data_IF_599068514017
#
_entry.id   IF_599068514017
#
_cell.length_a   1.000
_cell.length_b   1.000
_cell.length_c   1.000
_cell.angle_alpha   90.00
_cell.angle_beta   90.00
_cell.angle_gamma   90.00
#
_symmetry.space_group_name_H-M   'P 1'
#
loop_
_entity.id
_entity.type
_entity.pdbx_description
1 polymer ?
#
# COMPACT_ATOMS: atom_id res chain seq x y z
N UNK A 1 -5.80 -4.98 -35.81
CA UNK A 1 -4.91 -4.93 -35.07
C UNK A 1 -3.98 -5.60 -35.78
N UNK A 2 -2.95 -5.18 -36.02
CA UNK A 2 -1.41 -5.96 -36.50
C UNK A 2 -1.03 -6.54 -35.04
N UNK A 3 -0.36 -8.14 -35.24
CA UNK A 3 0.61 -8.47 -34.19
C UNK A 3 1.72 -7.42 -33.20
N UNK A 4 2.30 -6.38 -34.28
CA UNK A 4 3.03 -5.52 -34.06
C UNK A 4 2.39 -4.62 -33.39
N UNK A 5 1.38 -4.01 -33.83
CA UNK A 5 0.82 -2.96 -32.96
C UNK A 5 0.20 -3.59 -31.61
N UNK A 6 0.13 -4.33 -31.81
CA UNK A 6 -0.32 -5.10 -29.92
C UNK A 6 0.47 -4.87 -29.65
N UNK A 7 2.10 -5.95 -30.24
CA UNK A 7 3.43 -5.88 -29.14
C UNK A 7 3.99 -4.64 -28.94
N UNK A 8 3.67 -3.71 -29.96
CA UNK A 8 4.20 -1.85 -29.28
C UNK A 8 3.29 -1.76 -27.99
N UNK A 9 1.86 -1.71 -28.11
CA UNK A 9 1.03 -0.95 -26.78
C UNK A 9 1.28 -2.15 -25.98
N UNK A 10 1.73 -2.98 -25.76
CA UNK A 10 1.93 -3.73 -24.41
C UNK A 10 2.85 -3.47 -24.47
N UNK A 11 4.45 -3.24 -24.81
CA UNK A 11 5.39 -2.40 -24.59
C UNK A 11 5.45 -1.58 -23.80
N UNK A 12 4.14 -0.26 -24.37
CA UNK A 12 3.90 0.71 -23.77
C UNK A 12 3.22 1.39 -22.30
N UNK A 13 2.33 0.03 -22.18
CA UNK A 13 1.47 -0.30 -21.33
C UNK A 13 2.65 -0.39 -19.85
N UNK A 14 3.44 -1.69 -20.21
CA UNK A 14 4.22 -2.42 -19.37
C UNK A 14 5.25 -0.68 -19.01
N UNK A 15 5.68 -0.24 -20.00
CA UNK A 15 6.87 0.79 -18.97
C UNK A 15 6.16 1.92 -18.56
N UNK A 16 4.99 2.35 -18.92
CA UNK A 16 3.68 3.49 -18.13
C UNK A 16 3.94 2.50 -16.92
N UNK A 17 3.24 1.64 -16.50
CA UNK A 17 3.32 1.01 -15.56
C UNK A 17 4.61 1.22 -14.34
N UNK A 18 5.64 0.67 -14.92
CA UNK A 18 6.90 0.75 -14.21
C UNK A 18 7.45 2.29 -14.15
N UNK A 19 7.18 3.33 -15.15
CA UNK A 19 7.41 4.50 -14.70
C UNK A 19 6.73 5.07 -13.64
N UNK A 20 5.90 5.13 -13.82
CA UNK A 20 4.69 5.54 -12.81
C UNK A 20 4.25 4.68 -11.40
N UNK A 21 5.32 4.04 -10.89
CA UNK A 21 5.36 3.35 -10.10
C UNK A 21 6.55 3.12 -9.30
N UNK A 22 7.84 3.83 -10.12
CA UNK A 22 9.10 3.76 -9.74
C UNK A 22 8.50 4.62 -9.02
N UNK A 23 10.70 4.79 -7.79
CA UNK A 23 10.18 5.49 -5.83
C UNK A 23 9.27 6.68 -6.06
N UNK A 24 8.99 7.57 -6.80
CA UNK A 24 8.53 8.89 -7.36
C UNK A 24 7.07 9.50 -7.45
N UNK A 25 6.25 8.20 -8.36
CA UNK A 25 4.90 8.31 -9.01
C UNK A 25 3.74 7.75 -7.97
N UNK A 26 2.56 8.02 -7.53
CA UNK A 26 2.04 7.56 -6.60
C UNK A 26 1.09 6.74 -7.09
N UNK A 27 -0.47 6.32 -6.36
CA UNK A 27 -0.62 5.17 -6.99
C UNK A 27 -1.94 5.52 -8.31
N UNK A 28 -1.51 4.86 -9.60
CA UNK A 28 -2.25 4.84 -11.16
C UNK A 28 -3.33 4.48 -11.10
N UNK A 29 -3.87 5.69 -11.65
CA UNK A 29 -5.79 4.85 -11.99
C UNK A 29 -5.54 4.08 -12.61
N UNK A 30 -6.75 3.57 -13.05
CA UNK A 30 -7.26 2.66 -14.62
C UNK A 30 -7.77 3.28 -15.19
N UNK A 31 -7.91 4.50 -14.66
CA UNK A 31 -8.73 5.77 -15.97
C UNK A 31 -7.22 6.25 -16.84
N UNK A 32 -6.34 6.11 -15.87
CA UNK A 32 -5.16 7.18 -16.59
C UNK A 32 -4.33 5.82 -17.54
N UNK A 33 -3.91 4.53 -17.24
CA UNK A 33 -3.54 3.57 -18.07
C UNK A 33 -4.51 3.26 -18.80
N UNK A 34 -5.61 3.25 -19.03
CA UNK A 34 -6.30 3.54 -20.30
C UNK A 34 -6.39 4.48 -21.32
N UNK A 35 -5.61 5.94 -20.95
CA UNK A 35 -5.44 6.87 -22.04
C UNK A 35 -4.31 6.51 -22.87
N UNK A 36 -3.16 5.64 -22.55
CA UNK A 36 -2.02 4.61 -23.17
C UNK A 36 -2.55 4.53 -24.41
N UNK A 37 -3.89 3.95 -24.35
CA UNK A 37 -4.52 3.19 -25.64
C UNK A 37 -4.99 3.90 -26.24
N UNK A 38 -5.06 4.21 -27.72
CA UNK A 38 -5.70 5.06 -29.04
C UNK A 38 -7.17 5.00 -28.64
N UNK A 39 -8.16 5.78 -28.49
CA UNK A 39 -9.76 5.98 -28.31
C UNK A 39 -10.48 5.43 -29.47
N UNK A 40 -9.56 4.91 -31.17
CA UNK A 40 -10.19 3.80 -31.86
C UNK A 40 -10.16 2.47 -31.66
N UNK A 41 -9.66 2.20 -30.43
CA UNK A 41 -9.80 0.78 -30.01
C UNK A 41 -10.84 0.75 -28.79
N UNK A 42 -11.71 -0.51 -29.64
CA UNK A 42 -13.06 -1.24 -28.74
C UNK A 42 -12.32 -1.47 -27.57
N UNK A 43 -13.35 -1.64 -26.32
CA UNK A 43 -12.83 -1.95 -25.13
C UNK A 43 -12.78 -2.93 -24.73
N UNK A 44 -13.06 -3.93 -25.54
CA UNK A 44 -12.74 -5.76 -25.16
C UNK A 44 -11.00 -5.67 -25.66
N UNK A 45 -11.13 -4.97 -27.07
CA UNK A 45 -9.69 -5.22 -27.21
C UNK A 45 -8.16 -4.42 -26.45
N UNK A 46 -9.15 -3.61 -25.49
CA UNK A 46 -8.01 -2.57 -24.56
C UNK A 46 -7.89 -3.92 -23.48
N UNK A 47 -9.11 -4.26 -23.08
CA UNK A 47 -9.01 -5.73 -21.93
C UNK A 47 -8.21 -6.45 -22.18
N UNK A 48 -8.39 -6.97 -23.33
CA UNK A 48 -7.55 -8.29 -23.92
C UNK A 48 -5.81 -7.87 -23.97
N UNK A 49 -5.77 -6.72 -24.15
CA UNK A 49 -4.30 -6.11 -24.48
C UNK A 49 -4.02 -6.07 -22.62
N UNK A 50 -4.51 -5.32 -21.62
CA UNK A 50 -4.36 -5.10 -20.40
C UNK A 50 -4.16 -6.74 -19.26
N UNK A 51 -5.05 -7.78 -20.22
CA UNK A 51 -5.08 -9.06 -19.24
C UNK A 51 -3.66 -9.81 -19.89
N UNK A 52 -2.48 -9.48 -21.09
CA UNK A 52 -1.66 -9.76 -21.52
C UNK A 52 -0.62 -9.16 -21.07
N UNK A 53 -0.67 -7.79 -20.67
CA UNK A 53 0.10 -7.24 -19.81
C UNK A 53 0.36 -7.31 -18.22
N UNK A 54 -0.70 -7.72 -17.73
CA UNK A 54 -0.85 -8.52 -16.37
C UNK A 54 -0.20 -10.02 -16.52
N UNK A 55 -0.11 -10.68 -17.43
CA UNK A 55 0.67 -11.77 -17.46
C UNK A 55 2.01 -11.94 -17.58
N UNK A 56 2.06 -10.75 -18.78
CA UNK A 56 3.76 -10.27 -18.90
C UNK A 56 4.37 -9.90 -17.79
N UNK A 57 3.78 -9.39 -17.02
CA UNK A 57 4.22 -8.77 -15.69
C UNK A 57 4.74 -9.41 -14.57
N UNK A 58 3.82 -10.69 -14.78
CA UNK A 58 4.09 -12.17 -13.61
C UNK A 58 5.10 -12.83 -14.40
N UNK A 59 4.79 -13.26 -15.90
CA UNK A 59 6.21 -14.17 -16.21
C UNK A 59 7.31 -13.75 -16.23
N UNK A 60 7.49 -12.52 -16.60
CA UNK A 60 8.93 -11.78 -17.30
C UNK A 60 9.20 -10.93 -16.04
N UNK A 61 8.96 -10.42 -15.33
CA UNK A 61 9.33 -9.44 -14.63
C UNK A 61 9.03 -10.13 -12.56
N UNK A 62 8.12 -11.03 -12.57
CA UNK A 62 7.69 -11.52 -11.48
C UNK A 62 6.99 -10.36 -10.80
N UNK A 63 6.49 -9.82 -11.10
CA UNK A 63 5.69 -8.48 -10.52
C UNK A 63 4.03 -8.79 -11.08
N UNK A 64 3.55 -8.68 -9.87
CA UNK A 64 2.14 -9.33 -9.70
C UNK A 64 1.25 -7.89 -9.85
N UNK A 65 0.36 -7.41 -10.43
CA UNK A 65 -0.81 -6.38 -10.98
C UNK A 65 -1.98 -6.58 -10.14
N UNK A 66 -1.77 -5.53 -8.97
CA UNK A 66 -3.42 -5.75 -8.29
C UNK A 66 -4.18 -4.52 -8.60
N UNK A 67 -5.25 -4.86 -8.70
CA UNK A 67 -6.22 -3.96 -8.80
C UNK A 67 -7.28 -3.55 -7.63
N UNK A 68 -7.48 -2.13 -7.17
CA UNK A 68 -7.89 -1.57 -6.17
C UNK A 68 -9.19 -1.31 -6.51
N UNK A 69 -10.06 -1.20 -6.29
CA UNK A 69 -11.20 -0.43 -6.04
C UNK A 69 -11.22 0.38 -4.84
N UNK A 70 -11.24 1.70 -4.64
CA UNK A 70 -11.80 2.36 -3.38
C UNK A 70 -12.84 3.58 -4.01
N UNK A 71 -13.10 4.04 -3.09
CA UNK A 71 -14.53 5.23 -3.21
C UNK A 71 -13.52 6.37 -3.66
N UNK A 72 -12.63 6.20 -3.56
CA UNK A 72 -11.16 7.56 -4.76
C UNK A 72 -11.81 7.44 -6.52
N UNK A 73 -11.83 5.75 -6.52
CA UNK A 73 -11.62 5.39 -7.55
C UNK A 73 -10.93 4.35 -7.97
N UNK A 74 -10.68 3.60 -8.91
CA UNK A 74 -9.77 1.87 -9.39
C UNK A 74 -8.49 2.40 -10.09
N UNK A 75 -7.74 2.00 -8.88
CA UNK A 75 -5.93 1.98 -9.08
C UNK A 75 -5.53 0.79 -9.11
N UNK A 76 -4.31 0.57 -9.55
CA UNK A 76 -3.43 -0.27 -10.49
C UNK A 76 -2.59 -0.18 -9.73
N UNK A 77 -2.04 -1.38 -9.09
CA UNK A 77 -0.71 -1.39 -8.01
C UNK A 77 0.10 -2.18 -8.54
N UNK A 78 1.61 -2.29 -8.19
CA UNK A 78 2.45 -3.24 -8.97
C UNK A 78 2.99 -3.81 -7.31
N UNK A 79 3.14 -5.06 -7.30
CA UNK A 79 2.88 -5.92 -6.37
C UNK A 79 4.15 -6.75 -6.47
N UNK A 80 5.37 -6.39 -6.12
CA UNK A 80 6.64 -7.36 -6.77
C UNK A 80 6.59 -8.31 -5.47
N UNK A 81 6.29 -9.79 -6.45
CA UNK A 81 6.50 -11.01 -5.50
C UNK A 81 7.40 -11.58 -4.78
N UNK A 82 8.53 -10.38 -4.98
CA UNK A 82 9.94 -10.64 -4.98
C UNK A 82 10.35 -9.25 -3.18
N UNK A 83 9.35 -8.78 -3.06
CA UNK A 83 9.12 -7.59 -1.96
C UNK A 83 8.08 -7.58 -0.85
N UNK A 84 6.93 -8.63 -1.28
CA UNK A 84 5.62 -8.50 -0.66
C UNK A 84 5.29 -9.30 0.25
N UNK A 85 6.71 -9.82 1.65
CA UNK A 85 6.64 -10.83 1.94
C UNK A 85 7.09 -10.75 3.63
N UNK A 86 7.03 -9.58 4.16
CA UNK A 86 7.80 -9.04 5.55
C UNK A 86 7.81 -9.88 6.17
N UNK A 87 9.14 -10.15 6.01
CA UNK A 87 10.12 -10.15 7.30
C UNK A 87 10.67 -9.06 7.84
N UNK A 88 10.79 -7.94 6.90
CA UNK A 88 10.90 -6.63 7.37
C UNK A 88 10.92 -5.51 5.81
N UNK A 89 9.92 -5.57 5.28
CA UNK A 89 10.09 -4.79 3.45
C UNK A 89 11.11 -5.21 3.20
N UNK A 90 11.43 -6.37 2.18
CA UNK A 90 12.79 -7.15 2.36
C UNK A 90 13.46 -6.18 1.03
N UNK A 91 15.40 -6.79 0.94
CA UNK A 91 16.36 -5.78 0.99
C UNK A 91 16.53 -6.37 -0.35
N UNK A 92 16.08 -5.62 -1.46
CA UNK A 92 16.99 -6.11 -2.97
C UNK A 92 17.22 -5.09 -3.13
N UNK A 93 17.48 -3.41 -2.32
CA UNK A 93 18.56 -2.56 -2.56
C UNK A 93 19.41 -2.51 -1.40
N UNK A 94 20.55 -2.79 -1.12
CA UNK A 94 21.67 -2.61 -0.79
C UNK A 94 22.01 -1.52 -1.76
N UNK A 95 21.43 -0.66 -1.85
CA UNK A 95 21.38 1.39 -1.80
C UNK A 95 21.90 1.55 -0.08
N UNK A 96 23.29 1.94 -0.50
CA UNK A 96 23.62 2.65 0.96
C UNK A 96 23.55 3.53 1.00
N UNK A 97 22.10 3.83 0.81
CA UNK A 97 21.03 4.81 1.57
C UNK A 97 20.33 4.38 2.39
N UNK A 98 21.39 4.96 3.92
CA UNK A 98 20.37 4.61 4.99
C UNK A 98 19.15 5.04 5.45
N UNK A 99 19.04 6.54 4.64
CA UNK A 99 17.91 7.13 5.17
C UNK A 99 16.80 6.42 4.51
N UNK A 100 16.89 5.72 3.07
CA UNK A 100 15.22 5.22 2.68
C UNK A 100 14.99 3.87 3.43
N UNK A 101 16.40 3.06 3.79
CA UNK A 101 15.84 1.95 4.78
C UNK A 101 15.15 2.48 6.45
N UNK A 102 15.63 3.64 6.71
CA UNK A 102 14.71 4.28 8.39
C UNK A 102 13.52 4.92 7.78
N UNK A 103 13.42 5.05 6.57
CA UNK A 103 11.86 5.49 5.82
C UNK A 103 10.68 4.70 6.17
N UNK A 104 11.42 3.16 5.60
CA UNK A 104 11.00 2.03 5.33
C UNK A 104 10.59 0.92 6.41
N UNK A 105 11.57 1.49 8.05
CA UNK A 105 11.67 1.37 9.18
C UNK A 105 10.08 1.77 9.84
N UNK A 106 10.09 2.67 9.43
CA UNK A 106 9.05 4.09 10.22
C UNK A 106 7.83 3.60 9.67
N UNK A 107 7.75 3.70 7.83
CA UNK A 107 6.65 2.94 7.72
C UNK A 107 5.64 2.01 8.44
N UNK A 108 6.93 0.95 8.56
CA UNK A 108 6.29 -0.48 9.16
C UNK A 108 5.86 -0.41 10.12
N UNK A 109 6.44 0.66 10.84
CA UNK A 109 6.13 0.51 12.45
C UNK A 109 4.78 1.20 12.53
N UNK A 110 4.32 2.32 11.71
CA UNK A 110 3.31 3.20 11.38
C UNK A 110 1.75 2.31 11.02
N UNK A 111 2.67 1.64 10.12
CA UNK A 111 1.61 0.57 9.51
C UNK A 111 1.12 -0.39 10.46
N UNK A 112 2.12 -1.02 11.47
CA UNK A 112 1.97 -1.81 12.43
C UNK A 112 1.03 -1.34 13.76
N UNK A 113 1.47 0.11 13.81
CA UNK A 113 0.70 0.68 14.63
C UNK A 113 -0.91 1.17 14.17
N UNK A 114 -1.19 1.43 13.46
CA UNK A 114 -2.51 1.52 12.65
C UNK A 114 -3.24 0.12 12.84
N UNK A 115 -2.42 -0.86 12.57
CA UNK A 115 -3.38 -2.15 12.48
C UNK A 115 -3.60 -2.27 14.34
N UNK A 116 -2.32 -2.62 14.87
CA UNK A 116 -2.84 -3.13 16.14
C UNK A 116 -3.31 -2.01 17.09
N UNK A 117 -3.87 -0.84 16.88
CA UNK A 117 -4.78 0.30 17.16
C UNK A 117 -5.92 0.30 16.71
N UNK A 118 -6.43 -0.92 15.64
CA UNK A 118 -7.46 -0.62 15.34
C UNK A 118 -8.37 -1.77 16.42
N UNK A 119 -9.88 -1.92 16.07
CA UNK A 119 -10.71 -2.98 17.02
C UNK A 119 -11.16 -4.21 15.95
N UNK A 120 -10.38 -4.99 16.30
CA UNK A 120 -11.01 -5.90 15.03
C UNK A 120 -12.43 -6.37 14.92
N UNK A 121 -13.25 -5.98 15.90
CA UNK A 121 -14.56 -5.97 15.19
C UNK A 121 -15.27 -5.11 14.83
N UNK A 122 -14.33 -3.60 14.72
CA UNK A 122 -15.23 -2.57 13.91
C UNK A 122 -14.03 -2.51 12.34
N UNK A 123 -14.29 -3.18 11.59
CA UNK A 123 -13.34 -2.99 9.57
C UNK A 123 -12.92 -1.90 9.67
N UNK A 124 -13.57 -0.62 9.91
CA UNK A 124 -13.57 0.88 9.41
C UNK A 124 -12.25 1.49 10.75
N UNK A 125 -12.20 0.58 11.91
CA UNK A 125 -11.38 1.59 12.84
C UNK A 125 -10.56 2.49 12.03
N UNK A 126 -10.29 3.70 12.22
CA UNK A 126 -9.00 4.53 11.95
C UNK A 126 -8.33 5.06 13.27
N UNK A 127 -7.11 5.26 13.45
CA UNK A 127 -6.68 5.80 14.36
C UNK A 127 -6.45 7.42 14.40
N UNK A 128 -6.33 8.34 15.90
CA UNK A 128 -6.22 9.46 15.19
C UNK A 128 -4.77 10.29 15.26
N UNK A 129 -4.35 11.02 14.45
CA UNK A 129 -3.20 12.11 14.47
C UNK A 129 -2.49 11.87 15.57
N UNK A 130 -3.15 12.15 16.52
CA UNK A 130 -2.28 12.80 17.89
C UNK A 130 -1.94 11.15 18.19
N UNK A 131 -2.71 10.27 18.29
CA UNK A 131 -2.23 9.10 19.03
C UNK A 131 -0.91 8.22 17.89
N UNK A 132 -1.38 8.40 16.59
CA UNK A 132 0.01 8.16 15.85
C UNK A 132 1.29 8.99 16.16
N UNK A 133 1.14 10.09 16.21
CA UNK A 133 2.36 10.95 16.67
C UNK A 133 2.81 10.54 18.08
N UNK A 134 1.88 10.51 19.56
CA UNK A 134 2.53 10.36 20.40
C UNK A 134 3.43 8.49 20.15
N UNK A 135 2.72 7.90 19.22
CA UNK A 135 3.50 6.46 19.40
C UNK A 135 5.14 6.74 18.69
N UNK A 136 5.12 7.76 17.78
CA UNK A 136 6.32 7.93 16.95
C UNK A 136 7.42 9.06 17.79
N UNK A 137 6.69 9.40 18.70
CA UNK A 137 7.73 10.46 19.86
C UNK A 137 7.84 9.02 20.78
N UNK A 138 7.06 8.36 20.99
CA UNK A 138 7.84 7.62 22.17
C UNK A 138 8.44 6.29 21.47
N UNK A 139 8.71 6.07 20.25
CA UNK A 139 10.06 5.43 19.89
C UNK A 139 11.02 6.40 19.21
N UNK A 140 11.26 7.16 19.69
CA UNK A 140 12.09 8.75 19.87
C UNK A 140 12.48 8.94 18.17
N UNK A 141 11.49 8.94 17.21
CA UNK A 141 11.85 8.93 15.97
C UNK A 141 12.03 10.34 15.22
N UNK A 142 11.68 11.18 16.66
CA UNK A 142 11.39 12.52 16.81
C UNK A 142 12.62 13.30 16.26
N UNK A 143 13.92 12.40 16.90
CA UNK A 143 15.15 12.69 17.07
C UNK A 143 15.75 12.37 15.87
N UNK A 144 15.79 12.00 14.77
CA UNK A 144 16.05 11.74 13.49
C UNK A 144 16.74 12.72 13.16
N UNK A 145 18.08 13.09 12.78
CA UNK A 145 17.80 14.70 11.82
C UNK A 145 17.86 14.72 11.14
N UNK A 146 17.69 13.19 9.85
CA UNK A 146 17.93 13.08 8.59
C UNK A 146 16.22 12.55 8.17
N UNK A 147 15.39 12.52 9.10
CA UNK A 147 14.53 12.14 8.87
C UNK A 147 13.04 12.75 9.24
N UNK A 148 12.26 13.49 8.70
CA UNK A 148 11.73 14.43 8.64
C UNK A 148 10.28 14.04 8.43
N UNK A 149 9.87 13.75 9.42
CA UNK A 149 8.62 13.23 10.12
C UNK A 149 7.21 13.86 9.53
N UNK A 150 7.13 15.09 9.06
CA UNK A 150 6.45 15.69 8.69
C UNK A 150 6.01 15.60 7.03
N UNK A 151 7.09 15.52 6.37
CA UNK A 151 7.09 14.77 4.80
C UNK A 151 6.24 14.08 4.69
N UNK A 152 6.74 12.59 5.58
CA UNK A 152 6.61 11.79 5.62
C UNK A 152 5.05 10.82 6.05
N UNK A 153 4.14 11.56 6.95
CA UNK A 153 3.06 11.25 7.62
C UNK A 153 1.91 12.12 7.22
N UNK A 154 2.66 13.84 7.51
CA UNK A 154 1.52 14.75 7.84
C UNK A 154 0.31 14.85 6.68
N UNK A 155 -0.84 14.88 7.67
CA UNK A 155 -2.63 15.12 7.16
C UNK A 155 -2.52 15.67 5.71
N UNK A 156 -1.77 15.78 5.29
CA UNK A 156 -1.43 16.33 3.37
C UNK A 156 -1.47 15.89 2.46
N UNK A 157 -1.96 15.33 1.18
CA UNK A 157 -1.91 14.70 -0.25
C UNK A 157 -0.63 14.95 -0.92
N UNK A 158 0.28 15.58 -0.24
CA UNK A 158 2.20 15.76 -0.43
C UNK A 158 2.49 14.53 0.11
N UNK A 159 2.26 14.64 1.36
CA UNK A 159 3.07 13.59 2.66
C UNK A 159 3.75 12.56 1.81
N UNK A 160 4.72 12.02 1.69
CA UNK A 160 5.38 10.62 0.94
C UNK A 160 4.59 9.30 1.26
N UNK A 161 4.35 9.13 2.45
CA UNK A 161 3.61 7.71 2.38
C UNK A 161 1.94 7.84 2.69
N UNK A 162 1.52 9.13 2.18
CA UNK A 162 -0.15 9.17 1.69
C UNK A 162 -0.11 9.55 0.47
N UNK A 163 1.24 10.33 -0.62
CA UNK A 163 1.01 10.26 -2.09
C UNK A 163 1.16 8.75 -2.56
N UNK A 164 1.87 7.36 -1.88
CA UNK A 164 2.44 6.75 -2.44
C UNK A 164 1.08 5.33 -1.92
N UNK A 165 0.59 6.02 -1.33
CA UNK A 165 -1.17 5.50 -1.21
C UNK A 165 -0.92 4.19 -0.17
N UNK A 166 0.43 4.08 0.97
CA UNK A 166 0.72 2.89 1.95
C UNK A 166 -0.55 3.99 3.45
N UNK A 167 -0.80 5.05 3.69
CA UNK A 167 -1.27 5.78 4.62
C UNK A 167 -2.36 6.36 3.93
N UNK A 168 -3.89 6.20 4.35
CA UNK A 168 -4.56 7.31 3.82
C UNK A 168 -5.51 7.93 4.89
N UNK A 169 -6.26 9.35 4.97
CA UNK A 169 -6.25 9.83 6.25
C UNK A 169 -7.49 10.70 5.87
N UNK A 170 -8.42 10.99 6.71
CA UNK A 170 -9.81 11.39 6.77
C UNK A 170 -9.96 12.59 8.19
N UNK A 171 -10.43 13.37 7.62
CA UNK A 171 -10.76 14.49 8.45
C UNK A 171 -11.89 14.32 9.05
N UNK A 172 -12.54 14.64 10.30
CA UNK A 172 -14.06 14.97 10.96
C UNK A 172 -13.74 16.13 11.65
N UNK A 173 -15.28 16.91 11.39
CA UNK A 173 -15.70 18.12 12.12
C UNK A 173 -16.73 17.39 13.31
N UNK A 174 -16.21 17.65 14.47
CA UNK A 174 -17.18 17.83 15.47
C UNK A 174 -18.19 19.04 15.70
N UNK A 175 -19.86 18.98 16.28
CA UNK A 175 -20.39 19.80 16.18
C UNK A 175 -19.74 21.27 17.21
N UNK A 176 -18.95 21.43 17.40
CA UNK A 176 -18.54 22.43 18.00
C UNK A 176 -17.40 23.10 16.94
N UNK A 177 -16.72 22.30 15.82
CA UNK A 177 -16.21 22.73 14.62
C UNK A 177 -14.49 22.72 14.83
N UNK A 178 -14.18 21.30 16.18
CA UNK A 178 -12.79 20.78 16.06
C UNK A 178 -12.70 20.05 14.70
N UNK A 179 -12.01 20.27 13.76
CA UNK A 179 -10.92 19.24 12.93
C UNK A 179 -10.56 17.96 13.50
N UNK A 180 -10.91 17.01 13.76
CA UNK A 180 -9.98 15.73 13.54
C UNK A 180 -9.09 14.92 12.80
N UNK A 181 -7.94 14.62 12.94
CA UNK A 181 -7.67 13.59 11.68
C UNK A 181 -7.26 12.09 11.87
N UNK A 182 -7.68 11.64 11.19
CA UNK A 182 -7.66 9.67 11.07
C UNK A 182 -6.87 9.72 10.27
N UNK A 183 -5.82 8.38 10.59
CA UNK A 183 -5.29 7.29 9.47
C UNK A 183 -5.97 6.27 9.42
N UNK A 184 -5.82 5.36 8.15
CA UNK A 184 -5.94 3.97 7.68
C UNK A 184 -4.95 3.55 7.10
N UNK A 185 -4.83 2.39 6.65
CA UNK A 185 -4.29 2.25 5.97
C UNK A 185 -4.67 2.36 3.80
N UNK A 186 -3.71 2.95 3.65
CA UNK A 186 -3.98 2.87 2.68
C UNK A 186 -4.32 2.10 1.22
N UNK A 187 -4.59 2.22 0.22
CA UNK A 187 -4.76 1.40 -1.03
C UNK A 187 -3.73 0.10 -1.38
N UNK A 188 -2.49 0.98 -1.11
CA UNK A 188 -1.47 -0.06 -1.67
C UNK A 188 -1.01 -0.77 -0.39
N UNK A 189 -1.43 -0.23 0.45
CA UNK A 189 -0.95 -1.48 1.84
C UNK A 189 -2.12 -2.24 2.28
N UNK A 190 -3.37 -1.66 1.76
CA UNK A 190 -4.18 -3.06 1.56
C UNK A 190 -4.31 -3.91 0.70
N UNK A 191 -3.44 -3.84 -0.23
CA UNK A 191 -3.28 -4.64 -1.26
C UNK A 191 -2.03 -5.05 -1.26
N UNK A 192 -0.96 -4.69 -0.75
CA UNK A 192 0.57 -5.37 -0.61
C UNK A 192 1.36 -5.68 0.72
N UNK A 193 0.35 -5.73 1.74
CA UNK A 193 1.07 -6.19 3.18
C UNK A 193 -0.25 -7.11 3.70
N UNK A 194 0.30 -7.95 3.92
CA UNK A 194 -0.36 -9.79 4.91
C UNK A 194 -0.71 -8.90 6.46
N UNK A 195 -1.41 -8.62 6.29
CA UNK A 195 -2.11 -8.39 7.98
C UNK A 195 -1.55 -9.52 9.38
N UNK A 196 -1.92 -10.62 8.24
CA UNK A 196 -0.66 -12.14 9.24
C UNK A 196 0.43 -11.98 9.64
N UNK A 197 1.27 -11.43 8.60
CA UNK A 197 2.93 -11.22 9.01
C UNK A 197 2.92 -9.90 10.18
N UNK A 198 2.71 -8.71 10.11
CA UNK A 198 2.23 -7.79 10.71
C UNK A 198 2.10 -8.02 12.24
N UNK A 199 1.08 -9.02 12.34
CA UNK A 199 0.86 -9.33 13.58
C UNK A 199 1.76 -10.46 14.62
N UNK A 200 2.14 -10.97 13.39
CA UNK A 200 3.48 -12.51 13.93
C UNK A 200 4.56 -11.08 14.11
N UNK A 201 5.02 -9.91 13.05
CA UNK A 201 5.60 -9.28 13.80
C UNK A 201 6.02 -8.41 14.69
N UNK A 202 4.68 -7.79 15.06
CA UNK A 202 4.17 -7.62 16.11
C UNK A 202 4.31 -8.65 17.27
N UNK A 203 4.00 -9.31 17.55
CA UNK A 203 4.37 -10.41 18.53
C UNK A 203 5.85 -11.08 18.88
N UNK A 204 6.64 -10.99 17.84
CA UNK A 204 7.72 -11.28 17.64
C UNK A 204 8.72 -9.98 18.39
N UNK A 205 7.94 -8.72 18.34
CA UNK A 205 8.77 -7.75 19.12
C UNK A 205 8.35 -7.56 20.36
N UNK A 206 7.24 -7.65 20.50
CA UNK A 206 6.77 -7.54 22.36
C UNK A 206 6.85 -8.58 22.89
N UNK A 207 6.88 -9.87 22.66
CA UNK A 207 7.68 -11.00 23.30
C UNK A 207 6.49 -11.49 24.02
N UNK A 208 5.09 -10.63 23.87
CA UNK A 208 4.09 -12.05 24.64
C UNK A 208 3.59 -12.72 23.64
N UNK A 209 2.87 -13.83 24.20
CA UNK A 209 1.84 -15.23 23.74
C UNK A 209 0.77 -14.24 22.66
N UNK A 210 0.54 -14.99 21.92
CA UNK A 210 -0.02 -14.51 20.66
C UNK A 210 -1.44 -15.13 21.08
N UNK A 211 -1.75 -16.02 21.86
CA UNK A 211 -3.04 -16.63 22.89
C UNK A 211 -3.49 -15.30 23.62
N UNK A 212 -2.49 -14.18 23.83
CA UNK A 212 -3.39 -13.03 24.75
C UNK A 212 -3.72 -12.11 23.45
N UNK A 213 -3.98 -11.90 22.41
CA UNK A 213 -4.39 -11.70 21.27
C UNK A 213 -5.61 -12.24 20.47
N UNK A 214 -6.49 -12.86 20.95
CA UNK A 214 -7.21 -13.60 20.55
C UNK A 214 -8.25 -13.09 18.96
N UNK A 215 -8.70 -12.30 19.81
CA UNK A 215 -9.48 -11.17 18.39
C UNK A 215 -9.10 -11.03 17.13
N UNK A 216 -7.53 -10.60 17.74
CA UNK A 216 -6.85 -10.53 16.28
C UNK A 216 -6.49 -12.12 15.53
N UNK A 217 -6.05 -12.84 16.12
CA UNK A 217 -5.85 -14.35 15.41
C UNK A 217 -7.12 -14.57 14.85
N UNK A 218 -8.49 -14.29 15.63
CA UNK A 218 -9.41 -14.73 14.88
C UNK A 218 -9.70 -13.59 13.54
N UNK A 219 -9.53 -12.28 13.61
CA UNK A 219 -9.49 -11.65 11.87
C UNK A 219 -8.85 -12.03 11.25
N UNK A 220 -7.14 -11.98 11.83
CA UNK A 220 -6.11 -12.61 10.41
C UNK A 220 -6.80 -14.06 9.93
N UNK A 221 -7.28 -15.02 10.54
CA UNK A 221 -7.73 -16.06 10.13
C UNK A 221 -8.94 -16.29 9.56
N UNK A 222 -10.01 -15.27 10.29
CA UNK A 222 -11.29 -15.19 8.90
C UNK A 222 -10.54 -14.19 7.39
N UNK A 223 -9.89 -13.36 7.78
CA UNK A 223 -9.43 -12.46 6.08
C UNK A 223 -9.18 -13.81 5.39
N UNK A 224 -8.38 -14.66 5.47
CA UNK A 224 -7.44 -15.86 4.67
C UNK A 224 -8.96 -16.32 4.00
N UNK A 225 -10.11 -16.67 4.42
CA UNK A 225 -11.61 -17.08 3.95
C UNK A 225 -11.67 -16.69 2.73
N UNK A 226 -12.13 -15.30 2.93
CA UNK A 226 -12.37 -14.41 1.66
C UNK A 226 -11.56 -14.32 0.26
N UNK A 227 -10.61 -14.60 0.62
CA UNK A 227 -9.40 -14.60 -0.81
C UNK A 227 -9.77 -16.04 -1.37
N UNK A 228 -9.70 -16.80 -0.35
CA UNK A 228 -9.83 -18.43 -1.35
C UNK A 228 -11.00 -18.27 -2.22
N UNK A 229 -11.98 -17.74 -1.51
CA UNK A 229 -13.45 -17.50 -2.15
C UNK A 229 -13.59 -16.80 -3.47
N UNK A 230 -12.87 -15.97 -3.53
CA UNK A 230 -12.59 -15.07 -4.94
C UNK A 230 -11.03 -15.22 -6.15
N UNK A 231 -10.52 -16.40 -5.89
CA UNK A 231 -9.66 -16.71 -6.90
C UNK A 231 -10.43 -18.19 -7.76
#
# INVERSE_FOLDING_TARGET
MSTYEREELRGVAIHYLLLAQDKKHGLVKLSDLKKVFPKTYDKKTVIGILDEVVREMKDLFGIEVCVVDTGKGTFVLLKNEIDSGVPYLDSTVDSGDKLENAKKGVLLAVLMYIFMAKNPEIPSSSVTSTAVSDFLETLGLNNIQQLDLEKLISPKPTAEFITEGWIDFEKSSDRDGNESVFYSWGPRAKACVDPKKVFELFCAIDGGDPEEWKDYKAFVDSSKKDEQRSS
#
